data_IF_517758460745
#
_entry.id   IF_517758460745
#
_cell.length_a   1.000
_cell.length_b   1.000
_cell.length_c   1.000
_cell.angle_alpha   90.00
_cell.angle_beta   90.00
_cell.angle_gamma   90.00
#
_symmetry.space_group_name_H-M   'P 1'
#
loop_
_entity.id
_entity.type
_entity.pdbx_description
1 polymer ?
#
# COMPACT_ATOMS: atom_id res chain seq x y z
N UNK A 1 2.47 10.33 17.36
CA UNK A 1 3.48 10.05 16.31
C UNK A 1 4.35 8.94 17.34
N UNK A 2 5.52 9.64 17.49
CA UNK A 2 6.36 8.99 18.29
C UNK A 2 6.35 8.14 19.09
N UNK A 3 5.21 8.13 20.09
CA UNK A 3 4.56 6.96 21.31
C UNK A 3 3.66 5.93 20.24
N UNK A 4 3.09 6.23 19.52
CA UNK A 4 2.86 5.05 18.61
C UNK A 4 3.99 4.41 17.71
N UNK A 5 4.66 5.00 16.97
CA UNK A 5 5.82 4.33 16.40
C UNK A 5 6.89 3.63 17.49
N UNK A 6 7.36 4.09 19.16
CA UNK A 6 7.58 3.08 19.85
C UNK A 6 6.91 1.89 20.38
N UNK A 7 5.54 1.61 20.11
CA UNK A 7 4.68 0.53 20.91
C UNK A 7 4.26 0.03 19.13
N UNK A 8 4.90 0.18 18.25
CA UNK A 8 4.49 -0.73 17.24
C UNK A 8 5.28 -2.07 17.33
N UNK A 9 4.86 -2.94 16.43
CA UNK A 9 5.50 -4.10 16.20
C UNK A 9 6.58 -3.80 15.51
N UNK A 10 7.84 -4.65 15.75
CA UNK A 10 9.17 -4.52 15.14
C UNK A 10 9.31 -4.82 13.61
N UNK A 11 8.27 -5.37 12.62
CA UNK A 11 8.21 -5.47 11.65
C UNK A 11 7.28 -4.58 10.93
N UNK A 12 6.74 -3.44 11.63
CA UNK A 12 6.01 -2.90 11.44
C UNK A 12 6.77 -1.50 11.18
N UNK A 13 7.96 -1.29 12.24
CA UNK A 13 9.06 -0.50 12.50
C UNK A 13 9.75 -0.31 11.15
N UNK A 14 10.33 -1.49 10.93
CA UNK A 14 10.94 -1.91 9.72
C UNK A 14 10.49 -1.56 8.23
N UNK A 15 8.92 -2.32 8.23
CA UNK A 15 8.57 -1.08 6.93
C UNK A 15 8.29 0.24 6.77
N UNK A 16 7.94 0.79 8.20
CA UNK A 16 8.39 2.67 8.52
C UNK A 16 9.37 2.71 7.41
N UNK A 17 10.38 2.43 8.32
CA UNK A 17 12.28 1.99 7.68
C UNK A 17 12.45 2.41 6.36
N UNK A 18 12.04 1.23 5.89
CA UNK A 18 12.19 1.04 4.48
C UNK A 18 11.58 1.63 3.69
N UNK A 19 10.35 1.79 4.03
CA UNK A 19 9.69 3.00 2.85
C UNK A 19 10.23 3.72 2.76
N UNK A 20 10.44 4.52 4.01
CA UNK A 20 11.40 5.97 3.99
C UNK A 20 12.76 5.82 3.57
N UNK A 21 13.48 4.99 3.55
CA UNK A 21 14.49 4.85 2.64
C UNK A 21 14.48 4.63 1.35
N UNK A 22 13.52 3.68 0.69
CA UNK A 22 13.32 3.91 -0.59
C UNK A 22 12.83 5.15 -1.31
N UNK A 23 11.79 5.72 -0.13
CA UNK A 23 11.38 7.56 -0.52
C UNK A 23 11.98 8.09 -0.41
N UNK A 24 13.00 8.42 0.06
CA UNK A 24 14.34 8.97 0.05
C UNK A 24 15.63 8.41 -1.29
N UNK A 25 15.69 7.34 -1.43
CA UNK A 25 16.28 7.59 -2.86
C UNK A 25 15.35 7.66 -4.16
N UNK A 26 14.11 7.75 -3.86
CA UNK A 26 13.54 8.38 -4.99
C UNK A 26 13.36 9.26 -5.51
N UNK A 27 13.42 10.50 -3.99
CA UNK A 27 13.46 12.17 -3.72
C UNK A 27 14.87 12.25 -4.71
N UNK A 28 16.24 11.83 -4.06
CA UNK A 28 17.23 11.84 -4.38
C UNK A 28 17.35 11.66 -6.20
N UNK A 29 17.15 10.83 -6.78
CA UNK A 29 17.06 10.44 -7.96
C UNK A 29 17.22 11.37 -9.02
N UNK A 30 18.14 11.25 -9.88
CA UNK A 30 18.55 12.97 -10.92
C UNK A 30 16.93 11.69 -12.34
N UNK A 31 17.27 10.78 -12.46
CA UNK A 31 16.79 9.82 -13.52
C UNK A 31 14.80 9.80 -13.17
N UNK A 32 14.19 9.87 -13.85
CA UNK A 32 12.78 9.90 -13.70
C UNK A 32 12.28 8.80 -13.98
N UNK A 33 13.04 7.80 -14.61
CA UNK A 33 12.98 6.22 -14.23
C UNK A 33 13.45 5.68 -13.28
N UNK A 34 14.59 6.03 -12.59
CA UNK A 34 14.82 5.22 -10.95
C UNK A 34 14.09 5.58 -9.74
N UNK A 35 13.67 7.37 -9.81
CA UNK A 35 13.21 7.75 -9.44
C UNK A 35 11.66 7.43 -8.87
N UNK A 36 10.93 6.77 -10.02
CA UNK A 36 9.67 6.58 -10.07
C UNK A 36 9.65 5.14 -9.47
N UNK A 37 10.82 4.21 -9.84
CA UNK A 37 10.72 3.03 -9.31
C UNK A 37 11.46 2.87 -7.59
N UNK A 38 11.95 4.06 -7.20
CA UNK A 38 11.79 4.30 -5.65
C UNK A 38 10.19 4.29 -5.48
N UNK A 39 9.76 5.10 -5.91
CA UNK A 39 8.19 5.47 -5.40
C UNK A 39 7.69 4.36 -5.67
N UNK A 40 7.69 3.70 -6.22
CA UNK A 40 6.68 2.05 -6.67
C UNK A 40 7.25 1.64 -5.79
N UNK A 41 8.66 1.01 -5.09
CA UNK A 41 9.08 -0.12 -4.23
C UNK A 41 8.69 0.91 -2.80
N UNK A 42 8.29 2.34 -2.70
CA UNK A 42 7.66 2.57 -1.49
C UNK A 42 6.46 2.31 -1.10
N UNK A 43 5.69 2.28 -2.25
CA UNK A 43 4.49 1.78 -2.45
C UNK A 43 4.31 -0.11 -2.13
N UNK A 44 5.49 -0.73 -3.10
CA UNK A 44 5.16 -2.16 -2.51
C UNK A 44 5.09 -2.37 -1.13
N UNK A 45 6.36 -1.97 -0.52
CA UNK A 45 6.51 -2.17 1.25
C UNK A 45 5.34 -1.78 1.78
N UNK A 46 4.64 -0.77 1.49
CA UNK A 46 3.80 -0.25 1.94
C UNK A 46 2.42 -0.80 1.62
N UNK A 47 2.14 -1.43 0.84
CA UNK A 47 1.02 -2.22 0.86
C UNK A 47 1.68 -3.70 0.82
N UNK A 48 2.39 -4.06 1.72
CA UNK A 48 3.19 -5.65 1.95
C UNK A 48 3.17 -6.54 0.97
N UNK A 49 3.72 -5.87 -0.18
CA UNK A 49 3.86 -7.22 -1.10
C UNK A 49 5.20 -7.97 -0.58
N UNK A 50 5.13 -9.22 -1.04
CA UNK A 50 5.88 -9.74 -1.11
C UNK A 50 6.37 -10.89 -2.01
N UNK A 51 6.78 -12.06 -1.51
CA UNK A 51 6.85 -12.82 -2.89
C UNK A 51 5.76 -13.55 -3.71
N UNK A 52 4.70 -13.91 -2.60
CA UNK A 52 3.43 -14.77 -3.08
C UNK A 52 2.41 -13.71 -3.36
N UNK A 53 2.65 -12.41 -3.21
CA UNK A 53 1.27 -11.11 -3.27
C UNK A 53 2.30 -10.56 -4.82
N UNK A 54 0.75 -11.06 -5.44
CA UNK A 54 1.54 -10.22 -7.03
C UNK A 54 1.08 -8.50 -6.97
N UNK A 55 1.99 -8.02 -8.06
CA UNK A 55 1.91 -6.84 -8.21
C UNK A 55 0.97 -5.95 -8.56
N UNK A 56 -0.56 -6.80 -9.07
CA UNK A 56 -1.53 -6.84 -9.43
C UNK A 56 -2.80 -6.13 -7.60
N UNK A 57 -2.05 -6.80 -6.80
CA UNK A 57 -2.89 -6.87 -5.28
C UNK A 57 -2.03 -5.61 -4.68
N UNK A 58 -0.82 -4.85 -5.63
CA UNK A 58 -0.40 -3.73 -4.83
C UNK A 58 -1.51 -2.74 -5.46
N UNK A 59 -1.73 -2.47 -6.69
CA UNK A 59 -2.75 -1.64 -7.17
C UNK A 59 -3.75 -1.63 -6.36
N UNK A 60 -4.74 -2.54 -6.02
CA UNK A 60 -6.01 -3.06 -5.41
C UNK A 60 -5.90 -2.51 -3.90
N UNK A 61 -4.60 -2.96 -3.41
CA UNK A 61 -4.23 -2.69 -1.93
C UNK A 61 -4.07 -0.80 -2.20
N UNK A 62 -3.56 0.05 -3.12
CA UNK A 62 -3.71 1.33 -3.23
C UNK A 62 -5.28 1.92 -3.69
N UNK A 63 -6.07 1.36 -3.82
CA UNK A 63 -7.15 1.62 -4.61
C UNK A 63 -7.94 1.60 -3.55
N UNK A 64 -8.28 0.56 -2.56
CA UNK A 64 -8.83 0.57 -1.40
C UNK A 64 -8.59 1.83 0.14
N UNK A 65 -7.80 2.55 -0.04
CA UNK A 65 -7.34 3.37 0.88
C UNK A 65 -7.15 5.33 0.27
N UNK A 66 -7.83 5.20 -1.18
CA UNK A 66 -8.30 6.22 -1.77
C UNK A 66 -9.42 6.40 -2.00
N UNK A 67 -9.61 7.60 -1.98
CA UNK A 67 -11.57 8.09 -2.38
C UNK A 67 -11.00 8.19 -3.84
N UNK A 68 -11.59 6.76 -4.61
CA UNK A 68 -11.65 7.06 -5.84
C UNK A 68 -12.49 7.40 -6.12
N UNK A 69 -12.51 8.04 -7.45
CA UNK A 69 -13.05 8.51 -8.65
C UNK A 69 -12.00 8.01 -9.63
N UNK A 70 -13.17 7.65 -11.37
CA UNK A 70 -12.63 7.64 -12.57
C UNK A 70 -11.36 7.81 -12.64
N UNK A 71 -10.70 9.23 -12.59
CA UNK A 71 -9.28 9.50 -12.87
C UNK A 71 -8.37 8.63 -11.86
N UNK A 72 -8.46 8.87 -10.73
CA UNK A 72 -7.76 8.08 -9.73
C UNK A 72 -7.64 7.09 -10.52
N UNK A 73 -8.29 5.68 -10.76
CA UNK A 73 -8.59 4.84 -11.26
C UNK A 73 -7.92 4.20 -12.57
N UNK A 74 -7.92 5.08 -13.82
CA UNK A 74 -7.25 5.40 -14.83
C UNK A 74 -5.83 5.50 -14.33
N UNK A 75 -5.85 6.94 -13.37
CA UNK A 75 -4.09 7.13 -13.38
C UNK A 75 -3.58 5.96 -12.56
N UNK A 76 -4.10 5.35 -11.99
CA UNK A 76 -3.49 4.14 -10.90
C UNK A 76 -2.93 2.59 -11.85
N UNK A 77 -4.59 2.80 -12.96
CA UNK A 77 -3.70 1.62 -14.16
C UNK A 77 -2.60 1.62 -14.70
N UNK A 78 -2.31 3.45 -15.22
CA UNK A 78 -1.70 4.18 -16.59
C UNK A 78 0.12 3.57 -15.36
N UNK A 79 0.04 4.17 -14.31
CA UNK A 79 1.11 3.82 -13.49
C UNK A 79 1.68 2.52 -13.53
N UNK A 80 0.73 1.64 -12.65
CA UNK A 80 1.21 0.35 -13.07
C UNK A 80 1.19 -0.51 -14.15
N UNK A 81 0.95 0.15 -15.60
CA UNK A 81 1.07 -0.40 -16.91
C UNK A 81 2.82 0.30 -17.06
N UNK A 82 2.91 1.80 -16.93
CA UNK A 82 4.79 2.05 -17.03
C UNK A 82 5.41 1.13 -15.95
N UNK A 83 5.34 0.72 -15.18
CA UNK A 83 5.77 0.12 -14.22
C UNK A 83 6.31 -1.16 -15.06
N UNK A 84 5.62 -2.07 -15.25
CA UNK A 84 5.43 -3.40 -15.96
C UNK A 84 6.27 -2.73 -16.85
N UNK A 85 5.91 -2.05 -18.15
CA UNK A 85 6.87 -1.51 -19.39
C UNK A 85 7.94 -1.61 -19.00
N UNK A 86 8.33 -0.79 -17.64
CA UNK A 86 9.96 -0.27 -17.38
C UNK A 86 11.00 -0.98 -17.03
N UNK A 87 10.23 -2.84 -16.27
CA UNK A 87 10.78 -3.64 -15.65
C UNK A 87 11.46 -4.62 -16.69
N UNK A 88 9.99 -4.79 -17.21
CA UNK A 88 10.29 -5.67 -18.79
C UNK A 88 11.01 -5.42 -19.99
N UNK A 89 11.14 -3.85 -20.22
CA UNK A 89 11.61 -3.16 -21.82
C UNK A 89 12.70 -2.25 -21.59
N UNK A 90 13.37 -2.00 -19.81
CA UNK A 90 14.80 -1.27 -19.73
C UNK A 90 14.57 0.13 -20.45
N UNK A 91 13.27 0.72 -21.07
CA UNK A 91 13.77 1.82 -21.85
C UNK A 91 13.11 3.37 -20.74
N UNK A 92 14.31 3.72 -20.26
CA UNK A 92 14.11 4.66 -18.91
C UNK A 92 13.39 6.09 -19.76
N UNK A 93 13.27 5.98 -21.08
CA UNK A 93 12.69 7.12 -21.42
C UNK A 93 11.69 7.21 -21.46
N UNK A 94 10.72 7.09 -20.78
CA UNK A 94 9.48 7.05 -21.09
C UNK A 94 8.80 7.11 -19.91
N UNK A 95 9.40 7.51 -18.36
CA UNK A 95 8.31 7.97 -17.29
C UNK A 95 8.62 9.48 -17.54
N UNK A 96 7.71 10.16 -17.30
CA UNK A 96 7.73 11.67 -17.52
C UNK A 96 7.94 12.18 -16.22
N UNK A 97 8.08 13.65 -15.92
CA UNK A 97 8.15 14.11 -14.63
C UNK A 97 6.85 14.06 -14.05
N UNK A 98 6.21 14.65 -14.78
CA UNK A 98 4.82 14.31 -14.07
C UNK A 98 4.29 13.43 -13.66
N UNK A 99 4.58 11.60 -14.20
CA UNK A 99 4.73 10.40 -14.00
C UNK A 99 5.10 10.15 -12.64
N UNK A 100 6.40 10.84 -12.12
CA UNK A 100 7.53 10.50 -11.04
C UNK A 100 6.35 11.47 -10.07
N UNK A 101 6.06 12.37 -10.56
CA UNK A 101 5.19 13.30 -9.46
C UNK A 101 3.89 12.72 -8.51
N UNK A 102 2.95 12.17 -10.09
CA UNK A 102 1.89 11.38 -9.58
C UNK A 102 1.98 10.47 -9.13
N UNK A 103 3.11 9.49 -9.06
CA UNK A 103 3.61 8.31 -7.90
C UNK A 103 3.90 8.54 -6.82
N UNK A 104 4.61 9.76 -6.40
CA UNK A 104 5.19 10.43 -5.53
C UNK A 104 3.56 10.81 -4.47
N UNK A 105 2.93 11.44 -5.17
CA UNK A 105 1.55 11.61 -4.59
C UNK A 105 0.91 10.91 -4.16
N UNK A 106 1.14 9.67 -5.12
CA UNK A 106 0.69 8.29 -4.49
C UNK A 106 0.89 7.63 -2.88
N UNK A 107 2.14 7.69 -3.47
CA UNK A 107 2.83 7.23 -2.05
C UNK A 107 2.72 7.88 -0.87
N UNK A 108 2.96 9.43 -1.00
CA UNK A 108 2.60 10.00 -0.02
C UNK A 108 1.04 9.99 1.30
N UNK A 109 0.11 9.43 -0.06
CA UNK A 109 -1.31 9.30 0.68
C UNK A 109 -0.72 8.12 1.60
N UNK A 110 -0.43 7.34 1.01
CA UNK A 110 -0.32 5.85 1.53
C UNK A 110 0.47 5.90 2.52
N UNK A 111 1.48 6.71 2.29
CA UNK A 111 2.14 6.87 3.65
C UNK A 111 1.95 7.45 5.07
N UNK A 112 1.19 8.74 4.85
CA UNK A 112 0.17 9.05 5.67
C UNK A 112 -0.89 8.45 6.28
N UNK A 113 -2.07 7.78 5.35
CA UNK A 113 -2.84 6.36 5.63
C UNK A 113 -2.48 5.37 6.70
N UNK A 114 -0.91 4.84 6.29
CA UNK A 114 -0.40 3.54 6.88
C UNK A 114 0.40 4.43 8.49
N UNK A 115 1.27 5.40 8.30
CA UNK A 115 1.27 5.88 9.92
C UNK A 115 0.21 6.18 10.88
N UNK A 116 -1.12 7.56 10.36
CA UNK A 116 -2.16 6.95 11.39
C UNK A 116 -3.00 6.25 11.16
N UNK A 117 -3.09 4.95 10.55
CA UNK A 117 -4.41 4.10 10.58
C UNK A 117 -4.10 3.03 11.04
N UNK A 118 -2.36 2.44 10.40
CA UNK A 118 -2.15 1.03 10.68
C UNK A 118 -1.09 0.56 11.60
N UNK A 119 -0.04 1.71 11.62
CA UNK A 119 1.21 1.46 12.16
C UNK A 119 0.70 1.18 14.19
N UNK A 120 -0.81 0.89 14.13
CA UNK A 120 -0.95 0.30 15.80
C UNK A 120 -1.62 -1.43 15.32
N UNK A 121 -1.21 -1.97 14.64
CA UNK A 121 -1.75 -3.01 14.08
C UNK A 121 -0.36 -3.50 14.41
N UNK A 122 -0.68 -5.10 14.21
CA UNK A 122 0.67 -5.81 13.74
C UNK A 122 0.45 -6.43 12.16
N UNK A 123 1.63 -6.85 11.69
CA UNK A 123 1.75 -6.93 10.22
C UNK A 123 0.43 -8.30 9.69
N UNK A 124 -0.04 -8.63 10.35
CA UNK A 124 -1.18 -9.69 9.70
C UNK A 124 -2.31 -9.22 9.68
N UNK A 125 -2.69 -8.51 10.47
CA UNK A 125 -3.47 -7.39 10.78
C UNK A 125 -4.14 -6.51 10.02
N UNK A 126 -2.99 -6.09 9.37
CA UNK A 126 -3.11 -4.85 8.43
C UNK A 126 -3.13 -5.44 7.30
N UNK A 127 -2.28 -6.55 6.60
CA UNK A 127 -2.88 -7.79 5.63
C UNK A 127 -4.42 -7.86 5.53
N UNK A 128 -4.67 -8.18 6.52
CA UNK A 128 -6.41 -8.40 6.56
C UNK A 128 -7.05 -7.11 6.59
N UNK A 129 -6.57 -5.62 7.03
CA UNK A 129 -7.53 -4.85 6.83
C UNK A 129 -7.75 -4.52 5.60
N UNK A 130 -6.36 -4.90 4.82
CA UNK A 130 -6.15 -4.33 3.19
C UNK A 130 -7.42 -4.61 2.72
N UNK A 131 -7.64 -6.09 2.94
CA UNK A 131 -8.16 -7.52 1.81
C UNK A 131 -9.75 -6.58 2.40
N UNK A 132 -10.44 -6.27 3.85
CA UNK A 132 -11.45 -6.16 4.11
C UNK A 132 -11.54 -4.83 3.50
N UNK A 133 -10.76 -3.80 3.35
CA UNK A 133 -11.11 -2.40 3.32
C UNK A 133 -11.71 -2.39 1.21
N UNK A 134 -11.80 -3.46 0.77
CA UNK A 134 -11.86 -3.79 -0.86
C UNK A 134 -13.59 -4.09 -0.90
N UNK A 135 -13.63 -4.80 0.30
CA UNK A 135 -15.67 -5.14 0.69
C UNK A 135 -16.82 -3.64 0.95
N UNK A 136 -17.81 -4.30 0.64
CA UNK A 136 -18.70 -3.63 0.85
C UNK A 136 -19.23 -3.50 2.38
N UNK A 137 -20.08 -2.57 3.10
CA UNK A 137 -20.86 -2.26 4.24
C UNK A 137 -21.38 -3.82 4.60
N UNK A 138 -22.07 -3.76 3.98
CA UNK A 138 -23.12 -5.34 3.91
C UNK A 138 -22.05 -6.38 4.30
N UNK A 139 -21.03 -6.64 3.41
CA UNK A 139 -20.23 -8.33 3.23
C UNK A 139 -19.94 -7.52 4.79
N UNK A 140 -19.43 -6.48 5.30
CA UNK A 140 -18.28 -6.80 6.74
C UNK A 140 -19.37 -6.84 7.71
N UNK A 141 -20.38 -6.29 7.64
CA UNK A 141 -21.73 -6.68 8.55
C UNK A 141 -22.40 -8.45 8.73
N UNK A 142 -22.32 -8.76 7.47
CA UNK A 142 -22.64 -10.07 7.56
C UNK A 142 -21.69 -10.98 8.41
N UNK A 143 -20.43 -10.59 7.85
CA UNK A 143 -19.57 -11.55 8.69
C UNK A 143 -18.85 -11.16 9.81
N UNK A 144 -19.10 -9.57 10.53
CA UNK A 144 -19.18 -10.11 11.72
C UNK A 144 -20.40 -10.56 13.12
N UNK A 145 -21.71 -10.88 12.42
CA UNK A 145 -22.26 -11.41 13.19
C UNK A 145 -22.09 -13.12 13.24
N UNK A 146 -21.79 -13.60 11.96
CA UNK A 146 -21.05 -15.41 11.62
C UNK A 146 -19.71 -15.14 12.74
N UNK A 147 -18.91 -14.25 13.01
CA UNK A 147 -17.55 -14.26 13.48
C UNK A 147 -18.32 -14.35 14.83
N UNK A 148 -19.13 -13.71 15.58
CA UNK A 148 -19.98 -13.03 16.59
C UNK A 148 -20.44 -14.53 17.31
N UNK A 149 -21.34 -15.46 16.37
CA UNK A 149 -21.63 -16.95 16.40
C UNK A 149 -20.64 -17.93 16.46
N UNK A 150 -19.94 -17.88 15.42
CA UNK A 150 -18.61 -18.80 16.10
C UNK A 150 -18.26 -18.59 17.38
N UNK A 151 -17.86 -16.81 17.78
CA UNK A 151 -16.87 -17.17 19.25
C UNK A 151 -18.27 -17.25 20.23
N UNK A 152 -19.42 -17.19 20.00
CA UNK A 152 -20.55 -18.17 21.09
C UNK A 152 -20.41 -19.34 21.49
N UNK A 153 -20.39 -19.96 20.04
CA UNK A 153 -20.18 -21.89 20.48
C UNK A 153 -19.09 -22.25 20.47
N UNK A 154 -17.70 -21.28 20.57
CA UNK A 154 -16.09 -21.63 21.12
C UNK A 154 -16.11 -21.62 22.35
N UNK A 155 -17.03 -20.44 22.97
CA UNK A 155 -16.99 -20.02 24.48
C UNK A 155 -18.38 -20.61 25.27
N UNK A 156 -18.05 -21.74 25.68
CA UNK A 156 -19.49 -22.57 25.77
C UNK A 156 -19.06 -22.27 27.20
N UNK A 157 -20.47 -21.35 27.84
CA UNK A 157 -20.76 -21.08 29.46
C UNK A 157 -20.25 -22.07 30.50
#
# INVERSE_FOLDING_TARGET
MISQFNKADVKIKEIIHDSMEQYHIGLKENSSSRSFLGFWTTLEILTLKNKDLSHFKVKERLKSVIKMNSIHEYQIERLYNLRNKLVHTGKDSEISQFDRNLMKSYVEVLFQYFMFNFSKYSYSEIGTIYDLLQKDISYLEKNKNLIDEVIALKSPK
#
